data_IF_023077578566
#
_entry.id   IF_023077578566
#
_cell.length_a   1.000
_cell.length_b   1.000
_cell.length_c   1.000
_cell.angle_alpha   90.00
_cell.angle_beta   90.00
_cell.angle_gamma   90.00
#
_symmetry.space_group_name_H-M   'P 1'
#
loop_
_entity.id
_entity.type
_entity.pdbx_description
1 polymer ?
#
# COMPACT_ATOMS: atom_id res chain seq x y z
N UNK A 1 -0.93 4.45 -14.74
CA UNK A 1 -2.52 4.64 -13.87
C UNK A 1 -2.23 4.04 -12.47
N UNK A 2 -1.53 4.52 -11.45
CA UNK A 2 -1.15 3.61 -10.12
C UNK A 2 -0.51 4.21 -9.24
N UNK A 3 -0.93 3.92 -8.19
CA UNK A 3 -1.18 4.15 -6.50
C UNK A 3 0.72 3.85 -6.04
N UNK A 4 1.41 5.27 -5.49
CA UNK A 4 2.48 4.85 -4.59
C UNK A 4 2.59 5.01 -3.18
N UNK A 5 2.88 3.98 -2.53
CA UNK A 5 2.80 4.31 -1.28
C UNK A 5 3.70 5.54 -1.09
N UNK A 6 3.55 5.75 0.28
CA UNK A 6 3.78 7.14 1.40
C UNK A 6 4.54 6.10 2.24
N UNK A 7 6.08 5.42 1.98
CA UNK A 7 6.44 4.68 3.48
C UNK A 7 7.28 5.20 4.14
N UNK A 8 6.98 5.42 5.73
CA UNK A 8 8.04 6.32 6.86
C UNK A 8 8.13 4.61 7.96
N UNK A 9 7.82 3.77 7.63
CA UNK A 9 8.28 2.48 8.88
C UNK A 9 7.28 2.31 9.40
N UNK A 10 5.77 2.99 9.09
CA UNK A 10 4.84 2.77 10.26
C UNK A 10 3.63 1.54 9.71
N UNK A 11 2.57 1.71 10.15
CA UNK A 11 1.84 0.85 10.41
C UNK A 11 0.34 0.95 9.36
N UNK A 12 0.27 2.12 8.97
CA UNK A 12 -0.62 3.14 8.08
C UNK A 12 -1.35 2.25 7.20
N UNK A 13 -2.32 1.81 7.00
CA UNK A 13 -3.35 0.91 5.79
C UNK A 13 -4.39 1.73 5.22
N UNK A 14 -3.85 1.97 3.97
CA UNK A 14 -5.01 2.75 3.11
C UNK A 14 -5.77 2.05 1.80
N UNK A 15 -7.17 1.97 2.37
CA UNK A 15 -8.03 1.65 0.76
C UNK A 15 -7.82 2.84 -0.11
N UNK A 16 -7.15 2.52 -1.45
CA UNK A 16 -7.14 3.33 -2.41
C UNK A 16 -8.24 2.88 -3.60
N UNK A 17 -8.55 3.92 -4.41
CA UNK A 17 -9.16 3.86 -5.68
C UNK A 17 -8.70 4.60 -6.95
N UNK A 18 -9.29 4.74 -7.66
CA UNK A 18 -8.96 5.51 -9.41
C UNK A 18 -8.71 6.72 -8.50
N UNK A 19 -9.24 7.43 -8.00
CA UNK A 19 -9.17 8.99 -7.61
C UNK A 19 -7.56 9.19 -6.47
N UNK A 20 -7.19 8.22 -6.32
CA UNK A 20 -5.08 8.32 -5.80
C UNK A 20 -4.74 7.97 -6.68
N UNK A 21 -5.13 7.60 -8.36
CA UNK A 21 -4.14 7.37 -9.07
C UNK A 21 -3.37 8.59 -9.74
N UNK A 22 -1.57 8.28 -9.49
CA UNK A 22 -1.00 9.56 -9.44
C UNK A 22 -0.11 10.29 -8.27
N UNK A 23 -0.88 10.25 -7.44
CA UNK A 23 -0.30 10.68 -6.17
C UNK A 23 1.08 10.46 -6.06
N UNK A 24 1.57 10.98 -5.59
CA UNK A 24 3.26 10.78 -5.30
C UNK A 24 4.25 10.44 -6.81
N UNK A 25 3.49 10.43 -7.96
CA UNK A 25 4.34 10.96 -9.56
C UNK A 25 3.86 11.55 -10.12
N UNK A 26 3.16 12.16 -9.96
CA UNK A 26 2.84 13.49 -11.17
C UNK A 26 1.87 14.62 -10.11
N UNK A 27 1.42 14.41 -9.28
CA UNK A 27 0.50 15.29 -7.99
C UNK A 27 0.64 14.76 -6.34
N UNK A 28 0.51 15.69 -5.55
CA UNK A 28 0.64 15.21 -4.63
C UNK A 28 -0.38 14.70 -3.65
N UNK A 29 0.22 14.08 -2.69
CA UNK A 29 -0.23 13.59 -2.12
C UNK A 29 -1.11 14.01 -0.61
N UNK A 30 -2.39 13.60 -0.25
CA UNK A 30 -2.76 14.19 0.70
C UNK A 30 -2.80 13.32 2.38
N UNK A 31 -2.01 12.78 1.89
CA UNK A 31 -1.38 11.68 3.18
C UNK A 31 0.00 11.79 3.31
N UNK A 32 0.88 11.68 4.28
CA UNK A 32 1.94 12.02 4.68
C UNK A 32 2.35 10.33 5.15
N UNK A 33 1.77 9.48 5.78
CA UNK A 33 2.29 7.86 6.02
C UNK A 33 1.17 6.70 5.87
N UNK A 34 1.70 6.06 4.75
CA UNK A 34 1.00 4.96 4.07
C UNK A 34 2.32 3.81 3.53
N UNK A 35 2.11 2.82 4.62
CA UNK A 35 3.36 2.09 4.48
C UNK A 35 2.24 0.43 3.27
N UNK A 36 1.15 0.52 3.70
CA UNK A 36 0.39 -0.39 3.13
C UNK A 36 -1.15 0.09 2.80
N UNK A 37 -1.35 -0.64 1.42
CA UNK A 37 -2.67 -0.44 0.26
C UNK A 37 -3.33 -1.36 -0.15
N UNK A 38 -4.94 -1.44 0.09
CA UNK A 38 -5.35 -1.88 -0.59
C UNK A 38 -6.33 -2.22 -1.43
N UNK A 39 -7.05 -2.54 -2.61
CA UNK A 39 -8.08 -1.55 -3.50
C UNK A 39 -8.53 -3.00 -4.33
N UNK A 40 -9.95 -3.23 -4.15
CA UNK A 40 -10.90 -3.93 -5.04
C UNK A 40 -11.29 -3.34 -6.21
N UNK A 41 -10.47 -2.00 -6.57
CA UNK A 41 -10.73 -1.46 -8.40
C UNK A 41 -10.14 -2.21 -8.73
N UNK A 42 -10.72 -2.41 -10.15
CA UNK A 42 -9.71 -3.01 -11.26
C UNK A 42 -8.96 -1.88 -11.72
N UNK A 43 -7.96 -2.72 -12.36
CA UNK A 43 -7.00 -1.87 -13.05
C UNK A 43 -5.99 -0.77 -12.73
N UNK A 44 -5.80 -0.89 -10.95
CA UNK A 44 -5.02 0.06 -9.83
C UNK A 44 -4.12 -0.76 -9.38
N UNK A 45 -2.41 -0.80 -10.78
CA UNK A 45 -1.21 -1.47 -9.41
C UNK A 45 -1.03 -0.65 -8.47
N UNK A 46 -1.04 -1.40 -7.33
CA UNK A 46 -0.16 -0.93 -5.99
C UNK A 46 1.04 -0.86 -6.17
N UNK A 47 2.14 0.52 -5.65
CA UNK A 47 3.12 0.05 -5.82
C UNK A 47 3.81 -0.14 -4.05
N UNK A 48 4.59 -0.19 -3.76
CA UNK A 48 5.24 -0.36 -2.13
C UNK A 48 7.07 -0.45 -2.81
N UNK A 49 7.84 0.37 -2.22
CA UNK A 49 8.97 0.24 -2.86
C UNK A 49 9.89 -1.03 -1.84
N UNK A 50 11.40 -1.44 -2.40
CA UNK A 50 11.69 -2.11 -0.62
C UNK A 50 13.46 -2.12 -1.18
N UNK A 51 14.36 -2.04 -0.82
CA UNK A 51 15.82 -2.35 -1.32
C UNK A 51 16.20 -2.80 0.10
N UNK A 52 15.62 -4.10 1.07
CA UNK A 52 15.88 -4.69 1.61
C UNK A 52 14.71 -4.62 3.08
N UNK A 53 14.00 -4.10 3.32
CA UNK A 53 12.28 -4.63 3.44
C UNK A 53 11.42 -5.36 3.16
N UNK A 54 11.01 -6.19 3.95
CA UNK A 54 9.73 -7.50 3.23
C UNK A 54 8.61 -6.32 2.08
N UNK A 55 8.30 -7.09 1.44
CA UNK A 55 7.26 -6.87 0.75
C UNK A 55 6.31 -8.19 0.73
N UNK A 56 5.17 -7.90 1.06
CA UNK A 56 3.88 -8.72 1.36
C UNK A 56 3.15 -8.01 0.28
N UNK A 57 2.83 -8.98 -0.69
CA UNK A 57 1.67 -8.64 -1.63
C UNK A 57 0.30 -9.84 -1.41
N UNK A 58 -0.69 -9.15 -1.48
CA UNK A 58 -1.94 -10.27 -0.99
C UNK A 58 -2.91 -10.07 -2.14
N UNK A 59 -3.89 -10.92 -2.78
CA UNK A 59 -4.53 -11.53 -3.05
C UNK A 59 -5.94 -11.82 -2.78
N UNK A 60 -7.02 -11.42 -2.66
CA UNK A 60 -8.32 -12.00 -2.13
C UNK A 60 -9.19 -12.33 -3.69
N UNK A 61 -9.34 -13.50 -3.60
CA UNK A 61 -10.21 -13.80 -4.88
C UNK A 61 -11.52 -14.39 -4.68
N UNK A 62 -12.36 -13.62 -3.64
CA UNK A 62 -13.59 -13.44 -3.14
C UNK A 62 -14.09 -12.33 -3.62
N UNK A 63 -13.35 -11.17 -3.23
CA UNK A 63 -13.59 -9.59 -3.37
C UNK A 63 -13.08 -9.38 -4.30
N UNK A 64 -12.16 -9.49 -4.76
CA UNK A 64 -11.48 -9.44 -6.61
C UNK A 64 -10.41 -8.13 -6.11
N UNK A 65 -10.39 -8.24 -4.73
CA UNK A 65 -9.34 -7.20 -4.11
C UNK A 65 -7.60 -7.90 -4.14
N UNK A 66 -6.84 -6.59 -4.18
CA UNK A 66 -5.06 -6.84 -3.83
C UNK A 66 -4.57 -6.06 -2.58
N UNK A 67 -3.87 -6.83 -2.12
CA UNK A 67 -3.04 -5.34 -0.57
C UNK A 67 -1.80 -5.27 -1.69
N UNK A 68 -0.66 -4.24 -1.01
CA UNK A 68 0.61 -4.24 -0.78
C UNK A 68 0.92 -3.33 0.26
N UNK A 69 2.14 -4.19 0.86
CA UNK A 69 2.48 -4.21 2.45
C UNK A 69 4.33 -3.37 2.17
N UNK A 70 4.87 -2.97 2.47
CA UNK A 70 6.07 -2.46 2.81
C UNK A 70 6.00 -2.93 4.55
N UNK A 71 6.81 -3.64 4.43
CA UNK A 71 6.92 -4.68 5.95
C UNK A 71 8.62 -4.75 6.65
N UNK A 72 8.95 -3.12 6.87
CA UNK A 72 9.94 -2.83 7.71
C UNK A 72 9.83 -3.55 9.17
N UNK A 73 10.84 -3.31 9.41
CA UNK A 73 11.10 -4.17 10.95
C UNK A 73 10.13 -3.19 12.05
N UNK A 74 9.68 -2.08 11.73
CA UNK A 74 9.00 -1.10 12.97
C UNK A 74 7.69 -1.51 12.28
N UNK A 75 7.05 -1.23 11.01
CA UNK A 75 5.61 -1.66 10.40
C UNK A 75 5.34 -2.68 10.78
N UNK A 76 6.71 -3.82 10.66
CA UNK A 76 6.26 -5.73 10.83
C UNK A 76 5.76 -5.60 12.47
N UNK A 77 6.71 -5.22 13.52
CA UNK A 77 6.15 -5.05 14.58
C UNK A 77 5.41 -4.52 15.69
N UNK A 78 4.54 -3.41 14.28
CA UNK A 78 3.76 -2.74 14.77
C UNK A 78 2.38 -3.38 14.10
N UNK A 79 2.54 -4.71 13.34
CA UNK A 79 1.11 -5.69 13.00
C UNK A 79 0.81 -5.09 11.92
N UNK A 80 1.64 -4.41 10.74
CA UNK A 80 0.79 -3.95 9.46
C UNK A 80 0.57 -4.76 8.50
N UNK A 81 0.97 -6.50 8.41
CA UNK A 81 0.75 -7.43 7.88
C UNK A 81 -0.53 -8.10 7.89
N UNK A 82 -1.18 -7.81 9.48
CA UNK A 82 -2.25 -8.28 10.09
C UNK A 82 -3.62 -7.14 9.74
N UNK A 83 -2.57 -5.94 9.78
CA UNK A 83 -3.57 -4.79 8.97
C UNK A 83 -3.90 -4.83 8.06
N UNK A 84 -3.52 -5.79 6.81
CA UNK A 84 -3.62 -5.61 5.64
C UNK A 84 -4.27 -6.43 4.92
N UNK A 85 -4.69 -7.50 6.15
CA UNK A 85 -5.59 -8.69 6.11
C UNK A 85 -7.15 -8.17 6.41
#
# INVERSE_FOLDING_TARGET
RAVLSKQVHEDNVRHVTAEDCGKGLFRDRDYTSVDAMVTDTPGIPLVVFSADCGIILLHDPVHGAVGAAHAGWRGAACGIVYKTV
#
